data_IF_300264221535
#
_entry.id   IF_300264221535
#
_cell.length_a   1.000
_cell.length_b   1.000
_cell.length_c   1.000
_cell.angle_alpha   90.00
_cell.angle_beta   90.00
_cell.angle_gamma   90.00
#
_symmetry.space_group_name_H-M   'P 1'
#
loop_
_entity.id
_entity.type
_entity.pdbx_description
1 polymer ?
#
# COMPACT_ATOMS: atom_id res chain seq x y z
N UNK A 1 36.45 -57.12 18.38
CA UNK A 1 36.64 -55.83 19.00
C UNK A 1 36.20 -55.02 18.45
N UNK A 2 35.56 -55.37 17.13
CA UNK A 2 34.93 -54.59 16.16
C UNK A 2 33.54 -53.77 16.12
N UNK A 3 32.74 -54.39 16.96
CA UNK A 3 31.36 -53.92 17.35
C UNK A 3 31.45 -52.43 18.30
N UNK A 4 32.20 -52.39 19.50
CA UNK A 4 32.03 -51.29 19.75
C UNK A 4 32.37 -50.06 19.33
N UNK A 5 33.58 -50.04 18.78
CA UNK A 5 33.92 -48.89 17.62
C UNK A 5 32.80 -48.26 16.78
N UNK A 6 31.81 -49.17 16.41
CA UNK A 6 30.99 -49.09 15.38
C UNK A 6 30.14 -48.55 16.01
N UNK A 7 29.76 -48.84 17.44
CA UNK A 7 28.85 -48.45 18.40
C UNK A 7 28.70 -47.16 19.01
N UNK A 8 29.99 -46.54 19.01
CA UNK A 8 31.06 -45.50 19.42
C UNK A 8 30.96 -44.45 18.05
N UNK A 9 31.75 -45.20 17.97
CA UNK A 9 32.01 -44.09 16.24
C UNK A 9 31.48 -43.14 15.70
N UNK A 10 29.92 -43.64 15.44
CA UNK A 10 28.66 -42.91 14.39
C UNK A 10 28.44 -41.73 15.40
N UNK A 11 27.98 -41.87 16.88
CA UNK A 11 27.23 -40.99 17.32
C UNK A 11 28.62 -39.95 17.49
N UNK A 12 29.61 -40.44 17.93
CA UNK A 12 30.96 -39.31 17.90
C UNK A 12 30.90 -38.65 16.08
N UNK A 13 30.93 -39.16 15.23
CA UNK A 13 31.15 -38.60 14.05
C UNK A 13 29.81 -37.71 13.95
N UNK A 14 28.34 -38.36 14.39
CA UNK A 14 27.37 -37.09 14.54
C UNK A 14 27.77 -35.61 14.88
N UNK A 15 28.48 -35.77 16.43
CA UNK A 15 28.52 -34.96 17.30
C UNK A 15 29.65 -34.07 16.50
N UNK A 16 30.56 -34.67 15.82
CA UNK A 16 31.49 -33.41 15.35
C UNK A 16 30.71 -33.15 14.52
N UNK A 17 30.19 -33.83 13.76
CA UNK A 17 29.07 -32.95 11.86
C UNK A 17 28.46 -31.96 12.83
N UNK A 18 27.61 -31.83 13.47
CA UNK A 18 27.17 -30.76 13.97
C UNK A 18 27.71 -29.80 14.46
N UNK A 19 29.01 -29.99 15.50
CA UNK A 19 29.38 -29.04 16.11
C UNK A 19 30.38 -28.33 15.00
N UNK A 20 30.85 -29.15 14.25
CA UNK A 20 31.13 -28.20 12.48
C UNK A 20 30.18 -27.46 12.16
N UNK A 21 29.05 -27.62 11.24
CA UNK A 21 27.75 -27.11 11.30
C UNK A 21 27.85 -25.75 11.89
N UNK A 22 27.40 -26.04 13.41
CA UNK A 22 27.36 -25.09 14.33
C UNK A 22 28.34 -23.82 14.38
N UNK A 23 29.67 -24.34 14.42
CA UNK A 23 30.81 -23.35 14.13
C UNK A 23 30.80 -22.61 13.08
N UNK A 24 30.80 -23.34 11.87
CA UNK A 24 30.68 -22.32 10.40
C UNK A 24 29.53 -21.50 10.66
N UNK A 25 28.13 -21.46 11.04
CA UNK A 25 27.30 -20.47 11.30
C UNK A 25 27.72 -19.56 12.47
N UNK A 26 28.26 -20.08 13.34
CA UNK A 26 28.73 -18.91 14.22
C UNK A 26 29.77 -17.80 13.85
N UNK A 27 30.52 -18.62 13.06
CA UNK A 27 32.03 -17.65 12.11
C UNK A 27 31.03 -17.04 10.78
N UNK A 28 29.87 -17.45 10.68
CA UNK A 28 29.26 -16.50 9.69
C UNK A 28 27.98 -15.47 10.21
N UNK A 29 28.68 -15.24 11.46
CA UNK A 29 27.65 -14.20 12.23
C UNK A 29 25.99 -14.78 12.48
N UNK A 30 26.03 -15.87 12.48
CA UNK A 30 24.81 -16.77 13.20
C UNK A 30 24.54 -16.44 15.13
N UNK A 31 25.96 -16.16 15.27
CA UNK A 31 25.64 -15.69 16.59
C UNK A 31 25.61 -14.13 17.08
N UNK A 32 25.57 -13.03 16.36
CA UNK A 32 25.52 -12.21 16.08
C UNK A 32 24.29 -10.93 15.14
N UNK A 33 23.01 -12.24 15.60
CA UNK A 33 21.92 -11.67 14.79
C UNK A 33 21.10 -10.45 15.81
N UNK A 34 21.44 -9.28 14.93
CA UNK A 34 21.06 -7.90 15.88
C UNK A 34 20.09 -7.63 14.65
N UNK A 35 18.50 -7.77 15.05
CA UNK A 35 17.20 -7.36 14.25
C UNK A 35 17.52 -6.00 13.82
N UNK A 36 17.54 -5.75 12.75
CA UNK A 36 17.53 -4.21 11.69
C UNK A 36 16.69 -3.70 12.61
N UNK A 37 17.18 -2.49 13.17
CA UNK A 37 15.80 -1.62 13.69
C UNK A 37 14.69 -1.38 12.91
N UNK A 38 13.70 -1.08 12.88
CA UNK A 38 12.57 -1.02 11.85
C UNK A 38 12.45 0.32 11.40
N UNK A 39 12.50 1.04 10.21
CA UNK A 39 12.75 1.68 10.01
C UNK A 39 11.64 2.66 10.65
N UNK A 40 11.89 4.40 11.20
CA UNK A 40 10.90 5.28 11.43
C UNK A 40 10.20 5.79 10.33
N UNK A 41 8.24 5.73 10.70
CA UNK A 41 7.70 5.66 10.17
C UNK A 41 7.05 7.16 9.80
N UNK A 42 8.12 8.37 10.71
CA UNK A 42 7.39 9.60 10.69
C UNK A 42 8.92 10.46 9.77
N UNK A 43 10.20 9.30 9.43
CA UNK A 43 10.97 9.88 8.52
C UNK A 43 10.76 10.12 7.07
N UNK A 44 11.06 10.84 6.69
CA UNK A 44 10.26 11.44 4.88
C UNK A 44 11.29 10.33 4.16
N UNK A 45 10.67 9.21 2.98
CA UNK A 45 11.16 8.64 2.18
C UNK A 45 10.83 8.77 1.13
N UNK A 46 11.41 8.47 -0.05
CA UNK A 46 10.92 8.42 -1.31
C UNK A 46 10.50 6.70 -1.58
N UNK A 47 9.40 6.54 -1.76
CA UNK A 47 8.97 5.50 -2.77
C UNK A 47 8.58 5.50 -3.78
N UNK A 48 9.23 4.13 -4.50
CA UNK A 48 9.24 4.06 -5.61
C UNK A 48 7.80 2.87 -6.29
N UNK A 49 7.25 3.01 -6.57
CA UNK A 49 6.39 1.71 -7.30
C UNK A 49 6.83 1.48 -8.41
N UNK A 50 6.42 0.00 -7.64
CA UNK A 50 7.01 -1.51 -9.03
C UNK A 50 6.44 -1.23 -10.19
N UNK A 51 5.07 -0.84 -9.60
CA UNK A 51 4.16 -1.04 -11.39
C UNK A 51 4.01 0.40 -11.58
N UNK A 52 3.28 0.80 -13.10
CA UNK A 52 2.74 2.27 -13.77
C UNK A 52 1.03 2.17 -13.62
N UNK A 53 0.94 3.46 -13.70
CA UNK A 53 -0.45 3.77 -14.17
C UNK A 53 -1.07 3.96 -12.75
N UNK A 54 -2.62 3.49 -12.75
CA UNK A 54 -3.09 3.71 -11.49
C UNK A 54 -2.78 2.31 -10.25
N UNK A 55 -2.23 1.39 -11.00
CA UNK A 55 -1.43 0.43 -9.92
C UNK A 55 -0.41 1.12 -9.30
N UNK A 56 0.32 1.64 -9.79
CA UNK A 56 1.80 2.45 -9.07
C UNK A 56 1.31 3.67 -8.19
N UNK A 57 0.15 4.16 -9.20
CA UNK A 57 -0.20 5.41 -8.28
C UNK A 57 -1.02 4.48 -6.55
N UNK A 58 -1.42 3.61 -6.53
CA UNK A 58 -2.31 2.62 -5.48
C UNK A 58 -1.35 2.42 -4.43
N UNK A 59 -0.17 1.58 -5.25
CA UNK A 59 1.25 1.23 -4.60
C UNK A 59 1.45 2.28 -3.80
N UNK A 60 1.91 3.41 -4.04
CA UNK A 60 2.90 4.47 -3.65
C UNK A 60 1.66 5.14 -2.22
N UNK A 61 0.56 5.03 -2.77
CA UNK A 61 -0.58 5.84 -1.86
C UNK A 61 -1.06 4.88 -0.63
N UNK A 62 -1.06 3.92 -0.52
CA UNK A 62 -0.78 2.42 0.45
C UNK A 62 0.37 2.72 1.22
N UNK A 63 1.38 2.59 0.67
CA UNK A 63 3.12 2.44 0.89
C UNK A 63 2.96 3.62 2.04
N UNK A 64 2.81 4.92 1.46
CA UNK A 64 3.22 6.53 2.02
C UNK A 64 1.96 6.23 3.49
N UNK A 65 0.65 6.04 2.98
CA UNK A 65 -0.41 6.06 4.29
C UNK A 65 -0.15 4.90 5.48
N UNK A 66 0.51 3.78 5.29
CA UNK A 66 0.72 3.13 6.25
C UNK A 66 1.78 3.87 6.94
N UNK A 67 2.05 4.38 6.72
CA UNK A 67 3.86 4.94 7.31
C UNK A 67 2.93 6.37 7.79
N UNK A 68 2.79 7.49 7.29
CA UNK A 68 1.86 8.01 8.24
C UNK A 68 0.86 7.76 9.21
N UNK A 69 -0.19 6.51 9.28
CA UNK A 69 -0.84 6.16 10.20
C UNK A 69 0.10 5.07 11.49
N UNK A 70 1.23 4.74 11.09
CA UNK A 70 2.38 4.18 12.01
C UNK A 70 2.93 5.14 12.52
N UNK A 71 3.37 6.53 12.24
CA UNK A 71 3.35 7.64 12.35
C UNK A 71 2.82 8.51 13.34
N UNK A 72 1.34 8.45 13.00
CA UNK A 72 0.03 8.95 14.07
C UNK A 72 0.22 8.28 15.22
N UNK A 73 -0.05 6.93 15.26
CA UNK A 73 -0.04 6.04 16.50
C UNK A 73 0.98 5.85 17.36
N UNK A 74 2.48 6.49 16.66
CA UNK A 74 3.56 5.91 17.79
C UNK A 74 4.63 4.61 16.98
N UNK A 75 4.31 3.67 16.78
CA UNK A 75 4.36 2.10 16.87
C UNK A 75 5.26 2.12 15.28
N UNK A 76 5.79 1.02 14.96
CA UNK A 76 6.43 1.26 13.69
C UNK A 76 5.53 0.79 12.23
N UNK A 77 6.16 0.84 11.61
CA UNK A 77 4.70 0.47 10.23
C UNK A 77 5.20 -1.34 10.27
N UNK A 78 6.05 -1.51 10.60
CA UNK A 78 6.10 -3.13 10.71
C UNK A 78 4.98 -4.29 12.15
N UNK A 79 5.24 -3.37 12.91
CA UNK A 79 3.93 -3.57 13.74
C UNK A 79 2.62 -3.12 13.54
N UNK A 80 2.85 -1.99 12.82
CA UNK A 80 1.10 -1.78 12.34
C UNK A 80 0.38 -2.37 11.52
N UNK A 81 1.70 -2.87 10.46
CA UNK A 81 0.71 -3.71 9.22
C UNK A 81 0.62 -5.15 10.21
N UNK A 82 1.58 -5.63 10.66
CA UNK A 82 1.17 -6.68 11.83
C UNK A 82 0.24 -7.32 12.49
N UNK A 83 -0.13 -6.00 13.13
CA UNK A 83 -1.49 -5.63 14.18
C UNK A 83 -2.86 -5.85 12.86
N UNK A 84 -2.26 -4.66 12.05
CA UNK A 84 -3.85 -4.59 10.71
C UNK A 84 -4.12 -6.15 10.73
N UNK A 85 -2.86 -7.17 10.16
CA UNK A 85 -3.56 -8.09 9.68
C UNK A 85 -3.31 -9.30 11.07
N UNK A 86 -3.05 -9.09 11.85
CA UNK A 86 -3.95 -10.32 13.13
C UNK A 86 -4.70 -9.75 13.59
N UNK A 87 -5.64 -8.42 13.44
CA UNK A 87 -7.13 -8.27 14.09
C UNK A 87 -7.88 -8.35 12.91
N UNK A 88 -9.15 -8.87 13.35
CA UNK A 88 -10.46 -9.59 12.56
C UNK A 88 -11.35 -7.66 13.25
N UNK A 89 -11.21 -7.20 13.41
CA UNK A 89 -11.95 -6.01 13.79
C UNK A 89 -10.75 -4.80 14.32
N UNK A 90 -10.45 -3.86 13.64
CA UNK A 90 -9.96 -2.26 13.34
C UNK A 90 -10.15 -1.45 14.39
N UNK A 91 -9.61 -1.11 15.83
CA UNK A 91 -9.93 -0.21 16.53
C UNK A 91 -10.42 1.23 16.11
N UNK A 92 -11.12 1.68 16.31
CA UNK A 92 -11.70 3.72 15.55
C UNK A 92 -9.96 4.32 15.31
N UNK A 93 -9.36 4.30 16.30
CA UNK A 93 -7.90 4.95 16.63
C UNK A 93 -7.11 4.68 15.24
N UNK A 94 -7.45 3.18 15.06
CA UNK A 94 -6.50 2.93 13.82
C UNK A 94 -7.08 3.01 12.28
N UNK A 95 -8.26 2.74 12.06
CA UNK A 95 -9.24 3.99 11.33
C UNK A 95 -8.46 5.07 10.76
N UNK A 96 -8.52 5.54 12.07
CA UNK A 96 -8.57 7.13 11.88
C UNK A 96 -6.56 7.27 11.34
N UNK A 97 -5.91 7.22 11.97
CA UNK A 97 -4.91 7.03 12.03
C UNK A 97 -4.62 6.75 10.35
N UNK A 98 -5.52 5.55 9.91
CA UNK A 98 -5.40 4.93 8.62
C UNK A 98 -5.66 5.91 7.34
N UNK A 99 -6.79 6.82 8.20
CA UNK A 99 -7.62 7.71 7.01
C UNK A 99 -6.72 9.05 6.64
N UNK A 100 -6.16 9.58 8.14
CA UNK A 100 -5.18 10.17 8.29
C UNK A 100 -4.01 10.62 7.36
N UNK A 101 -3.37 8.84 7.26
CA UNK A 101 -2.35 8.23 6.56
C UNK A 101 -2.15 8.42 5.29
N UNK A 102 -3.67 8.02 4.65
CA UNK A 102 -3.44 7.91 3.18
C UNK A 102 -3.64 9.72 2.53
N UNK A 103 -5.11 10.07 3.44
CA UNK A 103 -4.66 11.92 3.10
C UNK A 103 -3.29 13.02 2.59
N UNK A 104 -2.71 12.37 3.86
CA UNK A 104 -0.98 12.78 4.48
C UNK A 104 -0.41 12.34 2.93
N UNK A 105 -0.45 11.17 2.42
CA UNK A 105 0.17 10.66 1.44
C UNK A 105 -0.13 11.47 0.47
N UNK A 106 -1.44 11.67 -0.17
CA UNK A 106 -1.64 12.48 -1.30
C UNK A 106 -1.01 13.68 -0.92
N UNK A 107 -1.42 14.59 0.15
CA UNK A 107 -0.91 15.82 0.00
C UNK A 107 1.04 15.99 0.09
N UNK A 108 1.29 14.46 0.16
CA UNK A 108 2.55 14.69 0.23
C UNK A 108 2.75 14.55 -1.50
N UNK A 109 2.49 13.28 -2.20
CA UNK A 109 2.48 13.22 -3.30
C UNK A 109 2.30 14.30 -4.40
N UNK A 110 1.51 15.61 -4.05
CA UNK A 110 1.29 16.35 -4.51
C UNK A 110 2.44 17.41 -4.59
N UNK A 111 2.65 17.56 -2.96
CA UNK A 111 3.80 18.54 -2.96
C UNK A 111 5.02 17.96 -3.68
N UNK A 112 5.59 16.69 -3.93
CA UNK A 112 6.79 15.79 -4.40
C UNK A 112 5.98 16.15 -5.94
N UNK A 113 5.64 16.76 -6.33
CA UNK A 113 5.08 16.72 -7.63
C UNK A 113 4.84 15.06 -8.29
N UNK A 114 4.71 14.18 -7.48
CA UNK A 114 4.75 12.85 -8.05
C UNK A 114 2.96 12.11 -7.88
N UNK A 115 2.20 13.10 -7.98
CA UNK A 115 0.72 13.18 -8.09
C UNK A 115 0.34 12.97 -9.75
N UNK A 116 0.02 12.03 -10.45
CA UNK A 116 -0.45 12.13 -11.81
C UNK A 116 -1.37 12.97 -12.07
N UNK A 117 -1.57 13.86 -13.57
CA UNK A 117 -2.79 14.36 -13.30
C UNK A 117 -4.09 13.59 -13.67
N UNK A 118 -5.18 14.08 -13.47
CA UNK A 118 -6.56 13.20 -13.56
C UNK A 118 -6.42 12.38 -15.65
N UNK A 119 -6.00 13.39 -16.41
CA UNK A 119 -6.04 12.81 -17.65
C UNK A 119 -4.94 11.88 -17.79
N UNK A 120 -4.30 11.69 -16.84
CA UNK A 120 -3.03 10.86 -17.28
C UNK A 120 -3.60 9.25 -16.57
N UNK A 121 -4.87 9.23 -16.09
CA UNK A 121 -5.59 8.20 -15.69
C UNK A 121 -6.24 7.93 -16.32
N UNK A 122 -6.84 8.40 -17.32
CA UNK A 122 -8.14 8.44 -17.84
C UNK A 122 -8.19 7.69 -19.24
N UNK A 123 -6.73 7.14 -19.54
CA UNK A 123 -6.77 6.22 -20.78
C UNK A 123 -6.52 4.96 -20.32
N UNK A 124 -5.98 4.15 -19.21
CA UNK A 124 -5.70 3.29 -18.44
C UNK A 124 -7.15 3.10 -18.21
N UNK A 125 -8.10 3.65 -17.58
CA UNK A 125 -9.30 3.49 -16.90
C UNK A 125 -10.39 3.31 -18.06
N UNK A 126 -10.27 4.37 -19.24
CA UNK A 126 -10.88 3.72 -20.77
C UNK A 126 -10.51 2.19 -20.87
N UNK A 127 -9.19 1.89 -21.07
CA UNK A 127 -9.55 0.39 -21.65
C UNK A 127 -9.65 -0.36 -20.48
N UNK A 128 -9.85 -0.46 -19.58
CA UNK A 128 -10.44 -1.39 -18.62
C UNK A 128 -11.89 -0.96 -18.51
N UNK A 129 -12.61 -0.20 -18.36
CA UNK A 129 -14.15 -0.53 -18.99
C UNK A 129 -14.84 -0.81 -20.09
N UNK A 130 -15.40 -1.49 -20.23
CA UNK A 130 -17.03 -2.08 -21.33
C UNK A 130 -17.62 -0.83 -21.94
N UNK A 131 -17.25 0.35 -22.36
CA UNK A 131 -17.41 1.18 -22.88
C UNK A 131 -17.58 0.64 -24.47
N UNK A 132 -18.28 2.00 -25.23
CA UNK A 132 -18.46 1.44 -26.86
C UNK A 132 -17.12 2.03 -27.26
N UNK A 133 -16.21 1.46 -28.24
CA UNK A 133 -14.62 2.11 -28.97
C UNK A 133 -15.48 3.78 -29.37
N UNK A 134 -16.44 4.21 -30.04
CA UNK A 134 -16.67 5.51 -30.52
C UNK A 134 -16.71 6.13 -29.21
N UNK A 135 -17.20 6.10 -27.80
CA UNK A 135 -17.03 6.31 -26.59
C UNK A 135 -16.26 6.61 -25.96
N UNK A 136 -15.06 5.50 -26.22
CA UNK A 136 -13.56 5.67 -25.49
C UNK A 136 -12.68 6.97 -26.54
N UNK A 137 -13.20 6.40 -28.30
CA UNK A 137 -12.50 7.79 -29.14
C UNK A 137 -12.76 9.32 -28.79
N UNK A 138 -14.60 9.47 -28.61
CA UNK A 138 -14.79 10.67 -27.75
C UNK A 138 -14.36 11.30 -26.66
N UNK A 139 -14.26 10.63 -25.37
CA UNK A 139 -13.34 11.09 -24.26
C UNK A 139 -11.89 10.80 -24.27
N UNK A 140 -11.41 10.38 -25.16
CA UNK A 140 -9.84 10.31 -25.51
C UNK A 140 -9.64 12.04 -26.01
N UNK A 141 -10.62 12.43 -27.23
CA UNK A 141 -10.65 14.04 -27.39
C UNK A 141 -11.04 15.00 -27.02
N UNK A 142 -11.30 14.95 -25.44
CA UNK A 142 -10.90 16.04 -24.91
C UNK A 142 -9.54 16.03 -24.37
N UNK A 143 -9.03 17.90 -24.79
CA UNK A 143 -8.10 17.94 -23.98
C UNK A 143 -7.39 18.12 -22.71
N UNK A 144 -6.58 17.52 -22.53
CA UNK A 144 -6.20 17.11 -20.87
C UNK A 144 -6.68 18.25 -20.08
N UNK A 145 -5.95 19.41 -20.13
CA UNK A 145 -6.45 20.83 -19.88
C UNK A 145 -7.99 20.69 -19.13
N UNK A 146 -8.65 20.62 -19.87
CA UNK A 146 -10.10 20.67 -19.35
C UNK A 146 -10.45 19.13 -18.80
N UNK A 147 -9.84 18.22 -18.37
CA UNK A 147 -9.94 17.04 -17.97
C UNK A 147 -8.85 17.50 -16.06
N UNK A 148 -8.10 17.97 -16.62
CA UNK A 148 -7.44 18.25 -15.26
C UNK A 148 -7.67 19.69 -14.51
N UNK A 149 -8.98 20.61 -15.39
CA UNK A 149 -9.78 21.87 -14.72
C UNK A 149 -10.67 21.38 -13.81
N UNK A 150 -11.50 20.12 -14.60
CA UNK A 150 -12.68 19.39 -14.11
C UNK A 150 -12.32 18.81 -13.36
N UNK A 151 -11.26 18.01 -13.07
CA UNK A 151 -11.14 16.87 -11.87
C UNK A 151 -9.49 17.11 -11.29
N UNK A 152 -9.51 17.20 -10.01
CA UNK A 152 -7.85 17.71 -9.72
C UNK A 152 -7.90 16.13 -8.73
N UNK A 153 -6.63 15.29 -9.63
CA UNK A 153 -6.24 14.19 -8.63
C UNK A 153 -6.26 13.80 -6.78
N UNK A 154 -5.70 15.13 -6.43
CA UNK A 154 -5.67 15.30 -5.11
C UNK A 154 -7.15 15.48 -4.38
N UNK A 155 -8.32 16.40 -5.19
CA UNK A 155 -9.13 16.77 -4.25
C UNK A 155 -10.37 15.52 -4.28
N UNK A 156 -10.15 14.34 -5.92
CA UNK A 156 -10.79 13.48 -6.00
C UNK A 156 -10.44 12.24 -4.83
N UNK A 157 -9.18 12.48 -4.71
CA UNK A 157 -8.39 11.08 -3.75
C UNK A 157 -8.52 11.52 -2.52
N UNK A 158 -8.71 12.63 -2.20
CA UNK A 158 -9.23 12.95 -0.53
C UNK A 158 -10.49 12.66 -0.26
N UNK A 159 -11.85 12.82 -1.20
CA UNK A 159 -12.92 12.48 -0.79
C UNK A 159 -13.38 11.57 -0.99
N UNK A 160 -12.26 10.76 -1.64
CA UNK A 160 -12.86 9.35 -2.04
C UNK A 160 -12.43 8.74 -0.65
N UNK A 161 -11.10 8.31 -0.04
CA UNK A 161 -10.39 8.68 1.64
C UNK A 161 -11.31 8.55 2.24
N UNK A 162 -12.12 9.74 2.35
CA UNK A 162 -12.98 10.19 3.02
C UNK A 162 -14.40 9.21 3.12
N UNK A 163 -15.27 9.25 2.15
CA UNK A 163 -16.29 8.40 1.90
C UNK A 163 -16.01 6.85 2.06
N UNK A 164 -14.77 6.17 1.73
CA UNK A 164 -14.23 4.67 2.03
C UNK A 164 -14.65 4.44 3.67
N UNK A 165 -15.19 3.25 3.53
CA UNK A 165 -15.44 2.73 4.76
C UNK A 165 -14.53 1.65 5.14
N UNK A 166 -13.29 2.08 5.42
CA UNK A 166 -11.72 1.76 6.00
C UNK A 166 -12.12 0.29 6.98
N UNK A 167 -12.64 0.47 7.78
CA UNK A 167 -13.57 -0.78 8.37
C UNK A 167 -13.24 -2.28 7.74
N UNK A 168 -14.90 -1.48 6.82
CA UNK A 168 -15.54 -2.79 5.86
C UNK A 168 -14.04 -3.49 4.98
N UNK A 169 -13.28 -2.11 4.46
CA UNK A 169 -12.33 -2.73 3.48
C UNK A 169 -11.34 -3.72 4.31
N UNK A 170 -10.82 -3.25 5.04
CA UNK A 170 -10.13 -4.21 6.05
C UNK A 170 -10.51 -5.50 6.84
N UNK A 171 -11.96 -5.58 6.72
CA UNK A 171 -12.34 -6.90 7.46
C UNK A 171 -12.95 -7.34 6.08
N UNK A 172 -12.31 -7.45 4.63
CA UNK A 172 -12.72 -7.99 3.52
C UNK A 172 -11.73 -7.97 2.64
N UNK A 173 -10.11 -7.81 2.80
CA UNK A 173 -9.32 -8.08 2.04
C UNK A 173 -9.45 -9.52 1.91
N UNK A 174 -9.57 -10.63 1.83
CA UNK A 174 -9.57 -11.64 1.09
C UNK A 174 -10.57 -11.79 0.43
N UNK A 175 -11.53 -10.86 0.12
CA UNK A 175 -13.05 -10.65 -0.82
C UNK A 175 -12.64 -9.63 -2.03
N UNK A 176 -11.89 -10.22 -3.40
CA UNK A 176 -11.84 -9.13 -4.07
C UNK A 176 -12.90 -8.13 -4.51
N UNK A 177 -14.48 -9.18 -4.82
CA UNK A 177 -15.20 -8.29 -5.00
C UNK A 177 -15.86 -7.24 -4.72
N UNK A 178 -15.68 -7.46 -2.56
CA UNK A 178 -16.27 -6.79 -1.92
C UNK A 178 -15.70 -5.27 -1.77
N UNK A 179 -14.40 -5.92 -1.99
CA UNK A 179 -13.28 -4.50 -2.40
C UNK A 179 -13.45 -3.89 -2.99
N UNK A 180 -13.48 -4.00 -4.72
CA UNK A 180 -13.70 -3.17 -5.66
C UNK A 180 -15.57 -2.70 -5.23
N UNK A 181 -16.20 -3.14 -4.98
CA UNK A 181 -17.50 -2.90 -4.70
C UNK A 181 -17.28 -0.78 -3.76
N UNK A 182 -16.38 -1.65 -3.02
CA UNK A 182 -16.32 -0.57 -2.06
C UNK A 182 -15.41 0.44 -2.12
N UNK A 183 -14.38 0.70 -3.32
CA UNK A 183 -13.76 1.37 -3.82
C UNK A 183 -14.26 1.90 -4.76
N UNK A 184 -15.07 1.25 -5.48
CA UNK A 184 -16.27 1.85 -7.15
C UNK A 184 -17.14 2.94 -6.32
N UNK A 185 -17.65 3.15 -5.40
CA UNK A 185 -18.76 3.69 -4.61
C UNK A 185 -18.13 5.05 -3.92
N UNK A 186 -16.93 4.66 -3.78
CA UNK A 186 -15.79 5.61 -3.30
C UNK A 186 -15.70 6.52 -4.22
N UNK A 187 -14.69 5.99 -4.98
CA UNK A 187 -14.21 6.58 -6.18
C UNK A 187 -15.42 7.55 -6.87
N UNK A 188 -16.35 6.97 -7.06
CA UNK A 188 -17.55 7.25 -8.14
C UNK A 188 -18.45 8.30 -7.35
N UNK A 189 -18.16 8.30 -6.28
CA UNK A 189 -19.02 9.67 -4.93
C UNK A 189 -18.00 10.69 -5.23
N UNK A 190 -17.04 10.81 -4.96
CA UNK A 190 -15.85 11.60 -4.75
C UNK A 190 -15.90 12.34 -6.43
N UNK A 191 -15.71 11.64 -7.53
CA UNK A 191 -15.77 12.07 -9.03
C UNK A 191 -16.36 12.86 -8.96
N UNK A 192 -18.22 12.40 -8.56
CA UNK A 192 -18.95 13.05 -9.15
C UNK A 192 -19.48 14.76 -8.25
N UNK A 193 -18.39 14.59 -6.80
CA UNK A 193 -18.79 15.54 -5.72
C UNK A 193 -17.64 16.65 -5.99
N UNK A 194 -16.60 16.18 -6.93
CA UNK A 194 -15.35 16.59 -7.45
C UNK A 194 -15.66 17.61 -8.91
N UNK A 195 -16.40 17.26 -9.43
CA UNK A 195 -17.25 17.82 -10.46
C UNK A 195 -18.27 18.91 -9.91
N UNK A 196 -19.33 18.34 -9.25
CA UNK A 196 -20.61 19.38 -8.50
C UNK A 196 -19.63 20.96 -7.75
N UNK A 197 -18.68 20.47 -7.23
CA UNK A 197 -17.97 21.30 -6.79
C UNK A 197 -16.84 22.25 -7.51
N UNK A 198 -16.71 21.73 -8.67
CA UNK A 198 -15.91 22.22 -9.89
C UNK A 198 -17.38 23.76 -10.92
N UNK A 199 -18.54 23.31 -10.69
CA UNK A 199 -19.75 23.42 -11.37
C UNK A 199 -20.14 24.98 -10.63
N UNK A 200 -20.28 24.51 -9.11
CA UNK A 200 -20.54 25.26 -8.27
C UNK A 200 -19.27 26.30 -7.96
N UNK A 201 -18.26 26.10 -8.18
CA UNK A 201 -17.07 27.30 -8.35
C UNK A 201 -17.00 28.51 -10.04
N UNK A 202 -17.86 27.91 -11.09
CA UNK A 202 -18.01 28.70 -12.04
C UNK A 202 -19.40 29.53 -12.28
N UNK A 203 -20.52 29.41 -11.30
CA UNK A 203 -21.23 30.11 -11.25
C UNK A 203 -21.18 30.96 -10.10
#
# INVERSE_FOLDING_TARGET
MTGLHRWVGLPVAAVVLVCGVVGVQLAHGGGEYEPLRPADPCSARAVTSQAEGIDGLTERLVLLGIDGAACRLGVSREAFTLELAQTDSPSDAQIDALRGGLKSAVTRMKADGTLPPASALVDESLDSTDLNDLLKSLIRALPDSAIDAALKTDDVLVRAIDDLDLRTVLANLDDQDALEQQIEVAVTGAVKASLEARIRGLV
#
